data_IF_284338081158
#
_entry.id   IF_284338081158
#
_cell.length_a   1.000
_cell.length_b   1.000
_cell.length_c   1.000
_cell.angle_alpha   90.00
_cell.angle_beta   90.00
_cell.angle_gamma   90.00
#
_symmetry.space_group_name_H-M   'P 1'
#
loop_
_entity.id
_entity.type
_entity.pdbx_description
1 polymer ?
#
# COMPACT_ATOMS: atom_id res chain seq x y z
N UNK A 1 2.04 0.07 12.04
CA UNK A 1 1.38 0.35 10.93
C UNK A 1 2.96 1.43 10.91
N UNK A 2 4.10 1.72 9.56
CA UNK A 2 4.87 2.12 8.82
C UNK A 2 4.50 2.79 7.93
N UNK A 3 4.75 4.17 7.77
CA UNK A 3 5.02 5.10 6.90
C UNK A 3 6.09 5.43 6.00
N UNK A 4 6.03 4.65 4.79
CA UNK A 4 7.56 4.78 4.19
C UNK A 4 7.84 5.60 3.37
N UNK A 5 8.36 6.59 3.28
CA UNK A 5 8.02 7.96 2.00
C UNK A 5 9.47 8.05 1.62
N UNK A 6 10.55 6.84 2.05
CA UNK A 6 12.05 7.00 1.06
C UNK A 6 12.24 5.82 0.73
N UNK A 7 13.18 5.46 -0.69
CA UNK A 7 13.31 4.29 -1.31
C UNK A 7 14.41 3.39 -0.56
N UNK A 8 14.98 3.96 0.39
CA UNK A 8 15.60 3.21 1.66
C UNK A 8 14.89 3.15 2.37
N UNK A 9 13.95 3.57 3.08
CA UNK A 9 12.90 3.16 3.94
C UNK A 9 11.92 1.83 3.27
N UNK A 10 11.94 1.84 2.30
CA UNK A 10 11.38 0.98 1.12
C UNK A 10 12.24 -0.62 1.17
N UNK A 11 13.49 -0.60 0.97
CA UNK A 11 14.56 -1.36 1.05
C UNK A 11 14.61 -2.27 2.08
N UNK A 12 14.81 -1.73 3.47
CA UNK A 12 14.73 -2.01 4.80
C UNK A 12 13.40 -2.45 5.83
N UNK A 13 12.37 -2.31 4.69
CA UNK A 13 11.09 -3.18 5.17
C UNK A 13 11.53 -4.23 6.22
N UNK A 14 10.82 -4.63 7.18
CA UNK A 14 11.35 -5.71 8.08
C UNK A 14 9.95 -6.39 8.14
N UNK A 15 9.83 -6.94 7.55
CA UNK A 15 8.71 -8.32 7.03
C UNK A 15 9.61 -9.46 6.76
N UNK A 16 8.76 -10.58 6.51
CA UNK A 16 9.57 -11.65 6.12
C UNK A 16 9.40 -11.74 4.53
N UNK A 17 10.94 -12.51 4.45
CA UNK A 17 11.92 -12.49 2.72
C UNK A 17 10.41 -12.44 1.90
N UNK A 18 9.67 -13.71 1.61
CA UNK A 18 9.11 -14.07 0.53
C UNK A 18 7.65 -13.00 0.21
N UNK A 19 7.34 -12.04 1.33
CA UNK A 19 6.20 -11.33 1.47
C UNK A 19 6.76 -10.05 1.06
N UNK A 20 8.08 -9.52 1.12
CA UNK A 20 8.95 -8.19 0.77
C UNK A 20 9.59 -8.60 -0.65
N UNK A 21 9.60 -9.99 -1.14
CA UNK A 21 9.95 -9.59 -2.37
C UNK A 21 8.53 -10.00 -3.57
N UNK A 22 7.84 -10.18 -3.09
CA UNK A 22 6.58 -10.06 -3.65
C UNK A 22 6.25 -8.71 -3.89
N UNK A 23 6.10 -8.08 -2.78
CA UNK A 23 6.49 -6.78 -2.82
C UNK A 23 6.70 -5.45 -3.10
N UNK A 24 7.75 -5.87 -3.54
CA UNK A 24 8.99 -5.17 -4.06
C UNK A 24 8.93 -5.29 -5.55
N UNK A 25 8.69 -6.45 -5.82
CA UNK A 25 8.20 -6.73 -7.51
C UNK A 25 7.23 -6.40 -8.04
N UNK A 26 6.37 -5.99 -7.08
CA UNK A 26 4.87 -5.68 -7.66
C UNK A 26 5.10 -4.60 -7.75
N UNK A 27 5.46 -3.71 -7.26
CA UNK A 27 6.33 -1.81 -6.87
C UNK A 27 6.75 -1.87 -8.23
N UNK A 28 7.80 -2.67 -8.50
CA UNK A 28 8.76 -2.27 -9.68
C UNK A 28 7.91 -2.86 -10.98
N UNK A 29 6.73 -3.45 -10.99
CA UNK A 29 6.12 -3.36 -12.08
C UNK A 29 6.25 -2.36 -12.91
N UNK A 30 5.73 -1.16 -12.42
CA UNK A 30 5.16 0.24 -13.08
C UNK A 30 6.58 0.78 -13.66
N UNK A 31 7.74 0.79 -13.18
CA UNK A 31 8.69 0.85 -14.43
C UNK A 31 9.35 -0.83 -14.72
N UNK A 32 8.76 -1.36 -15.40
CA UNK A 32 8.96 -2.34 -15.74
C UNK A 32 10.61 -3.74 -14.97
N UNK A 33 10.40 -3.72 -13.80
CA UNK A 33 11.68 -3.69 -13.06
C UNK A 33 12.63 -2.94 -12.92
N UNK A 34 12.63 -1.63 -13.33
CA UNK A 34 13.68 -0.71 -13.11
C UNK A 34 13.80 -0.07 -11.37
N UNK A 35 14.31 -0.35 -10.73
CA UNK A 35 14.63 -0.18 -9.36
C UNK A 35 15.24 1.09 -9.21
N UNK A 36 15.94 1.66 -10.19
CA UNK A 36 16.79 3.22 -10.02
C UNK A 36 15.80 4.06 -10.54
N UNK A 37 14.49 3.49 -11.49
CA UNK A 37 13.44 4.31 -12.16
C UNK A 37 11.88 4.51 -10.54
N UNK A 38 11.97 3.06 -10.14
CA UNK A 38 11.67 2.84 -8.80
C UNK A 38 11.59 4.29 -7.76
N UNK A 39 12.94 4.19 -7.65
CA UNK A 39 13.75 5.31 -7.01
C UNK A 39 13.51 6.51 -6.97
N UNK A 40 13.49 6.93 -7.81
CA UNK A 40 12.55 8.56 -8.91
C UNK A 40 11.43 8.47 -8.36
N UNK A 41 10.60 7.27 -8.78
CA UNK A 41 9.08 7.83 -8.26
C UNK A 41 8.98 8.10 -6.66
N UNK A 42 9.65 7.64 -5.88
CA UNK A 42 9.39 7.51 -4.48
C UNK A 42 10.41 8.80 -3.92
N UNK A 43 11.49 9.02 -4.31
CA UNK A 43 12.18 10.52 -3.88
C UNK A 43 11.68 11.85 -4.72
N UNK A 44 11.36 11.89 -5.93
CA UNK A 44 11.03 12.90 -6.80
C UNK A 44 9.88 12.66 -7.00
N UNK A 45 8.98 11.77 -6.97
CA UNK A 45 7.72 11.82 -7.26
C UNK A 45 6.93 12.01 -5.71
N UNK A 46 7.54 11.37 -5.12
CA UNK A 46 6.76 11.54 -3.54
C UNK A 46 5.47 10.56 -3.50
N UNK A 47 6.58 9.51 -4.37
CA UNK A 47 5.36 8.28 -3.98
C UNK A 47 5.45 7.59 -2.42
N UNK A 48 4.64 6.97 -1.97
CA UNK A 48 4.46 6.55 -0.27
C UNK A 48 3.89 5.22 0.04
N UNK A 49 4.29 4.52 1.12
CA UNK A 49 3.54 3.31 0.78
C UNK A 49 3.35 3.37 2.39
N UNK A 50 2.46 2.80 2.64
CA UNK A 50 1.10 2.71 4.06
C UNK A 50 1.56 1.45 4.47
N UNK A 51 2.04 0.40 5.30
CA UNK A 51 2.18 -0.73 5.68
C UNK A 51 1.63 -0.89 7.16
N UNK A 52 0.27 -2.05 7.15
CA UNK A 52 -0.19 -2.48 8.17
C UNK A 52 0.96 -3.69 8.49
N UNK A 53 1.02 -3.60 9.57
CA UNK A 53 1.29 -4.70 10.88
C UNK A 53 0.03 -5.92 11.24
N UNK A 54 0.58 -7.28 11.62
CA UNK A 54 -0.54 -7.82 11.62
C UNK A 54 -1.21 -7.47 12.93
N UNK A 55 -0.09 -6.85 13.90
CA UNK A 55 -0.17 -6.60 14.88
C UNK A 55 -1.10 -5.26 15.15
N UNK A 56 -0.98 -4.47 14.13
CA UNK A 56 -2.15 -2.90 14.45
C UNK A 56 -3.87 -3.14 14.52
N UNK A 57 -4.43 -2.26 15.19
CA UNK A 57 -5.91 -2.57 15.78
C UNK A 57 -6.54 -1.18 15.00
N UNK A 58 -7.69 -1.40 14.80
CA UNK A 58 -8.10 -0.03 14.20
C UNK A 58 -7.78 0.82 15.61
N UNK A 59 -8.23 0.87 16.47
CA UNK A 59 -7.81 1.89 17.82
C UNK A 59 -6.41 2.87 17.63
N UNK A 60 -5.52 1.77 17.31
CA UNK A 60 -4.30 2.52 16.52
C UNK A 60 -4.76 3.72 15.51
N UNK A 61 -5.48 3.60 15.01
CA UNK A 61 -5.88 5.15 13.92
C UNK A 61 -5.90 6.25 14.94
N UNK A 62 -7.01 5.97 16.22
CA UNK A 62 -7.40 7.51 17.17
C UNK A 62 -6.02 7.88 17.33
N UNK A 63 -5.34 7.77 17.52
CA UNK A 63 -3.81 8.30 17.75
C UNK A 63 -2.68 8.68 16.62
N UNK A 64 -3.55 8.23 15.22
CA UNK A 64 -2.81 9.27 14.21
C UNK A 64 -3.10 10.51 14.12
N UNK A 65 -2.45 11.40 13.52
CA UNK A 65 -2.84 12.69 12.80
C UNK A 65 -3.97 12.49 11.61
N UNK A 66 -4.37 13.86 11.25
CA UNK A 66 -6.23 13.65 10.56
C UNK A 66 -5.55 13.32 9.41
N UNK A 67 -4.15 13.83 9.00
CA UNK A 67 -3.94 13.70 7.28
C UNK A 67 -3.48 12.52 7.13
N UNK A 68 -2.61 11.50 7.51
CA UNK A 68 -2.79 10.22 7.54
C UNK A 68 -4.22 9.21 7.74
N UNK A 69 -4.83 9.69 8.40
CA UNK A 69 -6.53 9.04 8.56
C UNK A 69 -7.18 9.07 7.23
N UNK A 70 -7.23 10.49 7.45
CA UNK A 70 -7.45 11.05 5.72
C UNK A 70 -6.90 9.63 4.32
N UNK A 71 -5.60 9.81 4.27
CA UNK A 71 -4.87 9.50 3.10
C UNK A 71 -5.48 7.76 3.18
N UNK A 72 -5.52 7.26 4.45
CA UNK A 72 -5.85 5.65 4.05
C UNK A 72 -7.06 5.57 4.17
N UNK A 73 -8.38 6.35 4.53
CA UNK A 73 -9.09 6.53 4.21
C UNK A 73 -9.75 6.68 2.71
N UNK A 74 -8.77 7.40 2.16
CA UNK A 74 -9.07 7.67 0.47
C UNK A 74 -8.22 6.70 -0.14
N UNK A 75 -7.15 6.18 0.06
CA UNK A 75 -6.56 4.91 -0.52
C UNK A 75 -7.74 3.65 0.01
N UNK A 76 -8.42 3.65 0.74
CA UNK A 76 -9.28 2.25 0.94
C UNK A 76 -10.29 2.42 0.12
N UNK A 77 -10.94 3.60 0.21
CA UNK A 77 -12.44 3.94 -0.85
C UNK A 77 -12.57 4.11 -2.33
N UNK A 78 -11.43 4.71 -2.63
CA UNK A 78 -11.32 5.33 -3.85
C UNK A 78 -9.63 5.01 -4.79
N UNK A 79 -9.39 3.36 -4.66
CA UNK A 79 -8.02 2.82 -5.11
C UNK A 79 -8.09 3.26 -6.70
N UNK A 80 -7.21 3.45 -7.50
CA UNK A 80 -6.91 3.14 -8.34
C UNK A 80 -7.01 1.84 -9.26
N UNK A 81 -6.04 1.01 -8.15
CA UNK A 81 -6.59 -0.72 -8.54
C UNK A 81 -6.44 -0.92 -7.12
N UNK A 82 -6.72 -2.11 -6.81
CA UNK A 82 -6.56 -3.11 -5.65
C UNK A 82 -6.35 -4.69 -6.07
N UNK A 83 -5.34 -5.32 -5.46
CA UNK A 83 -4.60 -6.82 -5.74
C UNK A 83 -4.20 -7.45 -4.46
N UNK A 84 -4.02 -9.05 -4.89
CA UNK A 84 -4.03 -9.62 -3.55
C UNK A 84 -2.73 -10.58 -4.49
N UNK A 85 -1.66 -10.12 -3.59
CA UNK A 85 0.04 -10.86 -3.58
C UNK A 85 0.60 -11.60 -2.61
N UNK A 86 0.43 -12.95 -3.10
CA UNK A 86 0.83 -13.82 -1.63
C UNK A 86 -0.33 -13.77 -0.35
N UNK A 87 0.03 -13.37 0.83
CA UNK A 87 -0.68 -12.76 1.27
C UNK A 87 -1.31 -11.43 1.91
N UNK A 88 -0.58 -10.56 0.85
CA UNK A 88 -0.58 -9.12 1.05
C UNK A 88 -2.19 -8.91 0.41
N UNK A 89 -2.83 -7.73 0.89
CA UNK A 89 -3.38 -6.89 -0.12
C UNK A 89 -2.79 -5.67 -0.26
N UNK A 90 -2.99 -5.22 -1.96
CA UNK A 90 -2.05 -3.57 -1.93
C UNK A 90 -3.05 -2.77 -3.07
N UNK A 91 -2.92 -1.51 -2.49
CA UNK A 91 -3.95 -0.67 -3.12
C UNK A 91 -3.17 0.32 -3.50
N UNK A 92 -3.25 1.16 -4.35
CA UNK A 92 -2.97 2.40 -5.10
C UNK A 92 -3.85 3.56 -4.74
N UNK A 93 -3.56 4.43 -4.46
CA UNK A 93 -4.66 5.94 -5.41
C UNK A 93 -3.44 6.67 -5.51
N UNK A 94 -3.71 7.56 -6.80
CA UNK A 94 -3.16 8.86 -7.15
C UNK A 94 -3.99 9.98 -6.31
N UNK A 95 -2.61 10.60 -5.25
CA UNK A 95 -3.26 11.48 -4.70
C UNK A 95 -3.56 12.93 -5.16
N UNK A 96 -2.86 13.65 -6.27
CA UNK A 96 -2.86 14.86 -6.85
C UNK A 96 -2.04 14.72 -8.40
N UNK A 97 -2.62 15.62 -9.37
CA UNK A 97 -2.40 15.99 -10.78
C UNK A 97 -0.88 15.41 -10.79
N UNK A 98 -0.09 16.13 -9.89
CA UNK A 98 1.73 15.42 -10.49
C UNK A 98 1.89 13.74 -10.40
N UNK A 99 0.78 13.15 -10.18
CA UNK A 99 1.16 11.63 -9.87
C UNK A 99 1.80 11.39 -8.99
N UNK A 100 1.80 12.26 -7.61
CA UNK A 100 2.38 11.51 -5.90
C UNK A 100 1.33 10.53 -5.84
N UNK A 101 1.36 9.13 -5.57
CA UNK A 101 0.88 7.84 -5.49
C UNK A 101 1.03 7.55 -3.96
N UNK A 102 -0.28 7.06 -3.03
CA UNK A 102 -0.14 6.12 -1.70
C UNK A 102 -0.79 4.79 -2.14
N UNK A 103 0.41 3.87 -2.41
CA UNK A 103 0.22 2.59 -1.85
C UNK A 103 -0.18 2.40 -0.41
N UNK A 104 -1.16 1.61 -0.28
CA UNK A 104 -1.67 0.97 1.28
C UNK A 104 -1.70 -0.55 1.30
N UNK A 105 -0.80 -0.94 1.94
CA UNK A 105 -0.69 -2.74 2.15
C UNK A 105 -0.43 -3.34 3.49
N UNK A 106 -1.59 -4.64 3.54
CA UNK A 106 -0.94 -5.57 4.33
C UNK A 106 -1.41 -6.77 4.94
N UNK A 107 -1.50 -7.45 5.86
CA UNK A 107 -1.87 -8.99 5.10
C UNK A 107 -3.28 -9.00 5.16
N UNK A 108 -4.08 -10.20 4.45
CA UNK A 108 -5.60 -10.42 4.00
C UNK A 108 -6.35 -10.85 5.23
N UNK A 109 -5.22 -11.48 6.54
CA UNK A 109 -6.04 -11.92 7.71
C UNK A 109 -6.49 -11.10 8.64
N UNK A 110 -5.61 -9.30 8.14
CA UNK A 110 -5.55 -8.22 9.14
C UNK A 110 -7.10 -8.33 8.96
N UNK A 111 -7.31 -7.40 10.35
CA UNK A 111 -9.50 -7.13 10.86
C UNK A 111 -9.25 -5.82 10.62
N UNK A 112 -8.10 -4.94 10.79
CA UNK A 112 -8.15 -3.01 10.21
C UNK A 112 -9.62 -3.18 8.74
N UNK A 113 -10.14 -1.92 9.27
CA UNK A 113 -11.04 -1.43 8.56
C UNK A 113 -10.79 -1.45 7.46
N UNK A 114 -9.63 -0.86 6.94
CA UNK A 114 -8.71 -0.05 5.84
C UNK A 114 -8.97 -1.58 4.38
N UNK A 115 -8.33 -2.75 5.22
CA UNK A 115 -8.23 -3.89 5.09
C UNK A 115 -8.89 -4.75 4.48
N UNK A 116 -10.05 -4.94 5.08
CA UNK A 116 -11.79 -5.22 5.12
C UNK A 116 -12.45 -4.57 3.57
N UNK A 117 -12.19 -3.06 3.72
CA UNK A 117 -12.57 -2.83 2.40
C UNK A 117 -11.73 -2.66 1.20
N UNK A 118 -10.67 -2.97 1.64
CA UNK A 118 -9.89 -3.19 0.03
C UNK A 118 -10.04 -4.42 -0.77
N UNK A 119 -10.30 -6.01 0.41
CA UNK A 119 -10.55 -7.41 0.31
C UNK A 119 -12.16 -7.98 -0.51
N UNK A 120 -13.00 -6.89 0.49
CA UNK A 120 -14.46 -6.39 -0.59
C UNK A 120 -14.48 -6.06 -1.54
N UNK A 121 -13.36 -5.30 -2.06
CA UNK A 121 -13.67 -4.97 -3.62
C UNK A 121 -12.81 -6.31 -4.75
N UNK A 122 -12.13 -6.83 -4.25
CA UNK A 122 -11.44 -8.05 -4.83
C UNK A 122 -12.59 -8.55 -5.43
N UNK A 123 -13.19 -9.46 -4.53
CA UNK A 123 -14.46 -9.69 -4.22
C UNK A 123 -15.37 -9.69 -5.42
N UNK A 124 -15.33 -8.10 -5.60
CA UNK A 124 -16.51 -7.90 -6.51
C UNK A 124 -15.98 -8.12 -7.81
N UNK A 125 -14.66 -7.49 -8.29
CA UNK A 125 -14.29 -7.62 -9.24
C UNK A 125 -14.30 -8.80 -10.43
N UNK A 126 -13.84 -10.18 -9.41
CA UNK A 126 -14.01 -11.68 -9.34
C UNK A 126 -15.77 -12.36 -10.04
N UNK A 127 -16.72 -11.30 -9.48
CA UNK A 127 -17.98 -11.23 -9.63
C UNK A 127 -18.24 -11.15 -11.12
N UNK A 128 -17.63 -10.35 -11.98
CA UNK A 128 -18.18 -9.74 -13.78
C UNK A 128 -17.59 -10.36 -14.78
N UNK A 129 -16.96 -11.40 -14.85
CA UNK A 129 -16.55 -12.45 -15.83
C UNK A 129 -16.99 -13.92 -15.96
#
# INVERSE_FOLDING_TARGET
MQIVKTFTGLMNLQMVKPDKDNLIAHLAEVTNGDLGELEKNWDEIGVTLILFDESDTNQAFDEMDEQAKYIINFVSTYPEYVVLIGSMVIALAILNDQGSGCYLAGYATSQLHPIQTLLSQIDSESSLN
#
